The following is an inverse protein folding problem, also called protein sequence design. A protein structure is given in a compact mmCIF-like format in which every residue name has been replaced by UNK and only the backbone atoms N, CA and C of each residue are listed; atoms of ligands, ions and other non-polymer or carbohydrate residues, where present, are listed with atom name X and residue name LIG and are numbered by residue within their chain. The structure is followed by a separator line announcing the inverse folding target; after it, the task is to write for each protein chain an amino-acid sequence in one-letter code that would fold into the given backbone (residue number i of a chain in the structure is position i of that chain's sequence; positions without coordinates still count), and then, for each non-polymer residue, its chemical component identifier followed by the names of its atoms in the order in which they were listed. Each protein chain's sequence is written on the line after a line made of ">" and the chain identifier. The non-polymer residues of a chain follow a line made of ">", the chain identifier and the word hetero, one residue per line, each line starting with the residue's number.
data_IF_351930666948
#
_entry.id   IF_351930666948
#
_cell.length_a   1.000
_cell.length_b   1.000
_cell.length_c   1.000
_cell.angle_alpha   90.00
_cell.angle_beta   90.00
_cell.angle_gamma   90.00
#
_symmetry.space_group_name_H-M   'P 1'
#
loop_
_entity.id
_entity.type
_entity.pdbx_description
1 polymer ?
#
# COMPACT_ATOMS: atom_id res chain seq x y z
N UNK A 1 65.64 12.22 2.00
CA UNK A 1 63.90 12.38 1.42
C UNK A 1 62.76 11.91 2.79
N UNK A 2 62.29 12.59 3.92
CA UNK A 2 61.66 11.35 3.97
C UNK A 2 59.88 11.75 3.82
N UNK A 3 60.14 10.66 2.98
CA UNK A 3 58.50 10.37 2.78
C UNK A 3 57.37 10.65 3.71
N UNK A 4 56.75 11.31 4.29
CA UNK A 4 55.73 12.04 4.75
C UNK A 4 54.71 11.05 4.30
N UNK A 5 54.13 9.87 4.81
CA UNK A 5 52.87 8.93 4.47
C UNK A 5 51.81 9.77 5.39
N UNK A 6 50.93 10.65 4.60
CA UNK A 6 49.66 10.58 4.72
C UNK A 6 49.13 9.20 5.81
N UNK A 7 48.58 9.95 6.78
CA UNK A 7 47.66 8.39 7.25
C UNK A 7 46.64 8.44 6.65
N UNK A 8 46.58 6.73 6.36
CA UNK A 8 45.39 5.90 5.76
C UNK A 8 44.23 6.70 6.86
N UNK A 9 43.23 7.09 6.29
CA UNK A 9 41.77 7.09 7.31
C UNK A 9 41.08 6.18 6.38
N UNK A 10 41.30 4.86 7.40
CA UNK A 10 40.91 3.45 7.19
C UNK A 10 39.17 4.44 7.20
N UNK A 11 38.44 4.83 6.12
CA UNK A 11 37.16 4.78 5.80
C UNK A 11 36.46 3.68 6.75
N UNK A 12 35.72 3.74 8.03
CA UNK A 12 34.76 2.64 8.47
C UNK A 12 33.92 1.65 7.29
N UNK A 13 33.76 0.58 7.36
CA UNK A 13 33.24 -0.28 6.39
C UNK A 13 31.50 -0.17 6.08
N UNK A 14 32.22 1.00 4.54
CA UNK A 14 30.76 1.67 4.38
C UNK A 14 29.94 1.37 3.41
N UNK A 15 30.15 0.00 2.95
CA UNK A 15 29.45 -0.79 2.58
C UNK A 15 28.37 -1.69 3.60
N UNK A 16 29.53 -2.13 4.40
CA UNK A 16 28.65 -3.08 5.94
C UNK A 16 27.44 -1.99 6.58
N UNK A 17 27.61 -0.47 6.72
CA UNK A 17 27.21 0.66 7.13
C UNK A 17 25.85 0.89 6.24
N UNK A 18 25.99 0.95 4.63
CA UNK A 18 25.16 1.37 4.09
C UNK A 18 23.86 0.37 3.56
N UNK A 19 24.48 -1.02 3.51
CA UNK A 19 23.70 -2.12 3.39
C UNK A 19 22.80 -2.42 4.55
N UNK A 20 23.29 -2.27 5.96
CA UNK A 20 22.76 -2.78 7.34
C UNK A 20 21.58 -1.42 7.29
N UNK A 21 21.69 -0.21 6.93
CA UNK A 21 20.96 1.12 6.98
C UNK A 21 19.54 1.06 6.19
N UNK A 22 19.69 0.52 4.63
CA UNK A 22 19.21 0.31 3.52
C UNK A 22 18.30 -0.80 3.82
N UNK A 23 18.37 -1.83 4.48
CA UNK A 23 17.66 -2.84 5.06
C UNK A 23 16.84 -2.28 5.98
N UNK A 24 16.73 -2.08 7.33
CA UNK A 24 15.83 -1.12 7.94
C UNK A 24 14.75 -0.04 7.28
N UNK A 25 14.85 -0.34 5.51
CA UNK A 25 13.85 0.60 5.31
C UNK A 25 12.71 -0.78 4.81
N UNK A 26 13.10 -1.86 4.52
CA UNK A 26 12.32 -3.09 4.36
C UNK A 26 12.25 -3.87 5.59
N UNK A 27 12.20 -3.29 6.73
CA UNK A 27 11.91 -4.15 8.00
C UNK A 27 9.88 -4.15 7.92
N UNK A 28 9.55 -5.37 8.02
CA UNK A 28 8.37 -5.48 8.05
C UNK A 28 7.37 -5.82 7.25
N UNK A 29 8.41 -5.90 5.75
CA UNK A 29 7.68 -6.85 4.13
C UNK A 29 8.37 -7.92 4.33
N UNK A 30 8.09 -8.69 2.90
CA UNK A 30 8.59 -9.60 2.21
C UNK A 30 9.38 -9.32 1.24
N UNK A 31 9.62 -10.06 0.68
CA UNK A 31 10.84 -10.25 -0.28
C UNK A 31 9.68 -10.63 -1.79
N UNK A 32 8.77 -11.56 -1.54
CA UNK A 32 8.43 -12.45 -2.23
C UNK A 32 6.36 -11.65 -2.34
N UNK A 33 5.52 -11.95 -2.92
CA UNK A 33 4.41 -11.63 -3.00
C UNK A 33 3.59 -12.47 -2.44
N UNK A 34 2.91 -12.32 -1.47
CA UNK A 34 1.99 -13.30 -0.66
C UNK A 34 0.40 -13.70 -1.26
N UNK A 35 0.10 -14.85 -1.05
CA UNK A 35 -1.43 -14.88 -1.13
C UNK A 35 -1.94 -15.77 0.11
N UNK A 36 -3.18 -14.72 0.42
CA UNK A 36 -3.67 -15.02 1.61
C UNK A 36 -5.08 -14.99 1.19
N UNK A 37 -5.32 -16.87 1.59
CA UNK A 37 -7.17 -17.37 1.23
C UNK A 37 -7.29 -17.70 2.63
N UNK A 38 -9.06 -17.14 2.79
CA UNK A 38 -9.82 -17.57 3.10
C UNK A 38 -11.27 -18.69 2.57
N UNK A 39 -10.94 -19.75 3.64
CA UNK A 39 -11.87 -21.14 3.21
C UNK A 39 -12.86 -21.53 4.23
N UNK A 40 -13.72 -22.12 4.00
CA UNK A 40 -14.59 -22.81 5.16
C UNK A 40 -14.92 -23.96 4.77
N UNK A 41 -15.02 -24.92 5.68
CA UNK A 41 -14.78 -26.19 5.80
C UNK A 41 -15.44 -26.53 6.73
N UNK A 42 -16.47 -27.56 7.40
CA UNK A 42 -16.73 -27.91 8.42
C UNK A 42 -16.92 -27.63 9.59
N UNK A 43 -17.54 -25.99 9.40
CA UNK A 43 -17.90 -25.39 10.42
C UNK A 43 -16.63 -24.72 10.92
N UNK A 44 -15.49 -24.32 10.37
CA UNK A 44 -14.13 -23.75 10.02
C UNK A 44 -13.78 -22.82 9.51
N UNK A 45 -13.67 -21.33 9.58
CA UNK A 45 -13.17 -21.02 8.86
C UNK A 45 -11.30 -20.58 8.90
N UNK A 46 -10.86 -21.02 7.55
CA UNK A 46 -9.12 -21.26 7.64
C UNK A 46 -8.38 -20.46 6.82
N UNK A 47 -7.73 -19.49 7.06
CA UNK A 47 -6.89 -18.58 6.53
C UNK A 47 -5.75 -19.48 5.84
N UNK A 48 -5.09 -19.47 4.87
CA UNK A 48 -3.72 -20.13 4.32
C UNK A 48 -3.13 -18.76 3.94
N UNK A 49 -1.90 -18.93 4.19
CA UNK A 49 -1.08 -17.99 3.49
C UNK A 49 0.39 -18.92 3.36
N UNK A 50 0.54 -18.14 1.81
CA UNK A 50 1.86 -19.08 1.03
C UNK A 50 2.61 -17.96 0.16
N UNK A 51 3.89 -18.23 -0.27
CA UNK A 51 4.16 -17.29 -1.88
C UNK A 51 2.97 -16.94 -2.56
N UNK A 52 2.44 -16.69 -3.50
CA UNK A 52 1.84 -16.10 -4.82
C UNK A 52 2.35 -17.55 -5.38
N UNK A 53 1.77 -18.32 -6.04
CA UNK A 53 2.21 -18.80 -7.22
C UNK A 53 2.47 -20.59 -6.05
N UNK A 54 2.85 -20.50 -5.09
CA UNK A 54 3.56 -21.25 -4.38
C UNK A 54 4.73 -21.39 -4.21
N UNK A 55 5.07 -21.93 -2.77
CA UNK A 55 6.99 -21.94 -2.32
C UNK A 55 7.12 -21.65 -0.98
N UNK A 56 8.81 -20.43 -0.72
CA UNK A 56 9.05 -20.23 0.50
C UNK A 56 8.60 -18.41 0.38
N UNK A 57 8.32 -18.20 1.77
CA UNK A 57 8.25 -16.57 1.69
C UNK A 57 9.55 -15.82 2.77
N UNK A 58 10.23 -15.40 2.24
CA UNK A 58 11.41 -14.28 3.38
C UNK A 58 10.93 -13.27 3.78
N UNK A 59 10.56 -13.30 5.13
CA UNK A 59 10.33 -11.92 5.91
C UNK A 59 11.23 -11.34 6.45
N UNK A 60 11.60 -9.84 6.49
CA UNK A 60 12.15 -8.98 6.62
C UNK A 60 11.93 -8.92 8.53
N UNK A 61 13.20 -9.49 9.24
CA UNK A 61 12.79 -8.79 10.56
C UNK A 61 14.27 -7.97 10.86
N UNK A 62 14.31 -7.01 11.70
CA UNK A 62 15.74 -6.45 12.29
C UNK A 62 17.14 -7.79 12.55
N UNK A 63 16.60 -8.47 12.80
CA UNK A 63 17.62 -9.97 13.42
C UNK A 63 18.47 -10.62 11.62
N UNK A 64 17.21 -9.96 10.78
CA UNK A 64 17.78 -10.75 9.04
C UNK A 64 16.55 -11.34 8.76
N UNK A 65 16.43 -11.65 7.48
CA UNK A 65 15.68 -11.97 6.82
C UNK A 65 15.18 -13.83 7.50
N UNK A 66 13.97 -14.05 7.93
CA UNK A 66 13.79 -15.57 8.21
C UNK A 66 12.74 -16.00 6.75
N UNK A 67 12.67 -17.29 6.75
CA UNK A 67 12.05 -18.29 5.71
C UNK A 67 11.00 -18.50 6.21
N UNK A 68 10.17 -18.44 5.55
CA UNK A 68 8.20 -18.92 5.69
C UNK A 68 8.27 -20.39 4.96
N UNK A 69 8.52 -20.94 5.02
CA UNK A 69 8.53 -22.83 4.34
C UNK A 69 7.12 -22.95 4.31
N UNK A 70 6.84 -22.87 2.64
CA UNK A 70 5.86 -23.28 2.42
C UNK A 70 4.01 -22.96 3.23
N UNK A 71 3.23 -23.71 2.67
CA UNK A 71 1.92 -22.99 2.86
C UNK A 71 1.70 -23.05 5.06
N UNK A 72 1.12 -21.84 5.17
CA UNK A 72 1.01 -21.73 6.72
C UNK A 72 -0.80 -21.36 6.89
N UNK A 73 -1.39 -22.13 8.06
CA UNK A 73 -2.59 -22.07 8.67
C UNK A 73 -3.29 -21.67 9.41
N UNK A 74 -4.36 -20.94 9.69
CA UNK A 74 -4.69 -20.17 11.00
C UNK A 74 -6.27 -20.33 10.89
N UNK A 75 -6.86 -21.26 12.00
CA UNK A 75 -8.33 -20.75 11.98
C UNK A 75 -8.42 -19.50 12.55
N UNK A 76 -9.34 -19.03 11.74
CA UNK A 76 -9.51 -17.31 12.07
C UNK A 76 -11.09 -17.81 13.53
N UNK A 77 -11.37 -16.46 14.33
CA UNK A 77 -12.13 -16.04 15.66
C UNK A 77 -13.15 -15.79 14.14
N UNK A 78 -14.30 -16.80 14.63
CA UNK A 78 -16.09 -16.45 13.95
C UNK A 78 -16.55 -15.47 14.65
N UNK A 79 -17.77 -14.57 14.36
CA UNK A 79 -18.79 -13.91 14.92
C UNK A 79 -20.05 -14.99 14.03
N UNK A 80 -21.12 -13.73 14.22
CA UNK A 80 -22.35 -14.28 13.82
C UNK A 80 -22.34 -13.05 12.32
N UNK A 81 -23.52 -13.35 11.80
CA UNK A 81 -23.97 -12.77 10.51
C UNK A 81 -24.70 -11.34 11.09
N UNK A 82 -24.96 -10.63 12.21
CA UNK A 82 -24.77 -9.46 12.81
C UNK A 82 -23.85 -9.01 13.73
N UNK A 83 -23.18 -9.68 13.62
CA UNK A 83 -21.88 -9.33 14.55
C UNK A 83 -20.83 -10.12 14.34
N UNK A 84 -20.10 -9.53 13.25
CA UNK A 84 -19.04 -10.41 12.91
C UNK A 84 -17.78 -10.21 12.90
N UNK A 85 -16.64 -10.66 13.36
CA UNK A 85 -15.51 -10.98 14.62
C UNK A 85 -14.13 -9.89 13.23
N UNK A 86 -13.63 -9.25 13.32
CA UNK A 86 -12.17 -8.60 13.39
C UNK A 86 -11.25 -9.58 13.87
N UNK A 87 -10.51 -10.13 12.30
CA UNK A 87 -9.38 -10.54 13.01
C UNK A 87 -7.78 -9.80 12.44
N UNK A 88 -6.75 -9.82 13.39
CA UNK A 88 -5.78 -9.19 12.84
C UNK A 88 -4.71 -10.00 12.56
N UNK A 89 -4.17 -10.52 11.87
CA UNK A 89 -3.61 -11.41 11.44
C UNK A 89 -2.06 -11.14 11.10
N UNK A 90 -0.90 -12.09 11.46
CA UNK A 90 0.43 -11.33 11.32
C UNK A 90 1.26 -12.48 12.34
N UNK A 91 2.73 -12.08 11.62
CA UNK A 91 4.01 -13.10 12.26
C UNK A 91 4.67 -12.48 13.55
N UNK A 92 4.99 -12.70 14.04
CA UNK A 92 5.57 -11.76 14.93
C UNK A 92 7.26 -12.55 14.82
N UNK A 93 8.13 -11.40 15.02
CA UNK A 93 9.62 -11.85 15.31
C UNK A 93 9.86 -12.72 16.57
N UNK A 94 9.00 -13.16 17.23
CA UNK A 94 9.18 -13.64 18.23
C UNK A 94 9.45 -15.28 18.16
N UNK A 95 8.18 -15.76 17.49
CA UNK A 95 7.95 -16.62 17.01
C UNK A 95 7.90 -17.03 15.60
N UNK A 96 9.03 -16.82 14.37
CA UNK A 96 8.74 -16.35 13.58
C UNK A 96 8.08 -17.93 12.73
N UNK A 97 7.99 -17.69 11.61
CA UNK A 97 7.25 -19.27 10.95
C UNK A 97 5.81 -19.52 11.72
N UNK A 98 5.15 -19.24 12.84
CA UNK A 98 4.22 -18.90 13.03
C UNK A 98 2.89 -17.67 13.18
N UNK A 99 1.94 -18.57 12.41
CA UNK A 99 0.36 -17.23 12.18
C UNK A 99 0.12 -17.26 13.63
N UNK A 100 -0.23 -15.71 14.04
CA UNK A 100 -0.78 -15.08 15.07
C UNK A 100 -2.20 -14.46 14.41
N UNK A 101 -3.07 -14.60 15.76
CA UNK A 101 -4.00 -13.50 14.98
C UNK A 101 -4.59 -13.24 16.45
N UNK A 102 -4.89 -11.97 16.49
CA UNK A 102 -5.66 -10.82 17.24
C UNK A 102 -7.12 -10.19 17.40
N UNK A 103 -7.98 -10.17 17.78
CA UNK A 103 -9.49 -9.53 17.95
C UNK A 103 -9.30 -8.06 18.31
N UNK A 104 -8.24 -7.16 18.13
CA UNK A 104 -8.18 -6.12 18.82
C UNK A 104 -7.04 -4.96 18.40
N UNK A 105 -6.40 -5.34 17.32
CA UNK A 105 -5.66 -5.17 16.61
C UNK A 105 -4.03 -5.57 16.13
N UNK A 106 -3.19 -5.00 15.46
CA UNK A 106 -2.30 -5.56 15.50
C UNK A 106 -1.44 -5.43 16.82
N UNK A 107 -0.39 -5.99 16.85
CA UNK A 107 0.94 -5.69 18.37
C UNK A 107 1.63 -4.09 17.99
N UNK A 108 1.55 -3.78 19.27
CA UNK A 108 2.72 -2.25 19.34
C UNK A 108 3.53 -2.65 20.41
N UNK A 109 4.24 -3.33 20.73
CA UNK A 109 5.23 -3.51 21.27
C UNK A 109 6.23 -4.62 21.09
N UNK A 110 6.00 -5.01 19.87
CA UNK A 110 6.73 -6.01 19.35
C UNK A 110 6.95 -5.87 17.91
N UNK A 111 8.34 -6.07 17.49
CA UNK A 111 7.92 -6.58 16.19
C UNK A 111 7.70 -7.79 15.02
N UNK A 112 6.32 -6.97 14.23
CA UNK A 112 5.91 -8.14 13.46
C UNK A 112 5.64 -7.62 11.97
N UNK A 113 5.46 -8.96 10.85
CA UNK A 113 4.82 -8.32 9.55
C UNK A 113 3.42 -8.93 9.74
N UNK A 114 2.45 -7.31 9.14
CA UNK A 114 1.01 -7.96 8.97
C UNK A 114 0.52 -8.78 7.71
N UNK A 115 -0.20 -9.80 8.20
CA UNK A 115 -0.57 -9.91 6.79
C UNK A 115 -2.14 -9.63 6.31
N UNK A 116 -2.76 -9.47 7.20
CA UNK A 116 -4.43 -8.54 7.16
C UNK A 116 -5.15 -8.68 7.94
N UNK A 117 -6.49 -8.10 8.20
CA UNK A 117 -7.31 -8.05 8.57
C UNK A 117 -8.42 -8.43 8.12
N UNK A 118 -9.69 -9.35 8.75
CA UNK A 118 -10.51 -10.30 8.01
C UNK A 118 -11.59 -10.07 9.01
N UNK A 119 -12.91 -9.87 8.48
CA UNK A 119 -14.11 -9.75 9.10
C UNK A 119 -14.81 -10.33 8.94
N UNK A 120 -15.25 -11.61 10.03
CA UNK A 120 -15.49 -13.22 9.75
C UNK A 120 -17.07 -12.93 10.31
N UNK A 121 -17.93 -13.54 9.65
CA UNK A 121 -18.94 -13.82 10.02
C UNK A 121 -19.01 -15.32 10.46
N UNK A 122 -20.70 -15.55 10.37
CA UNK A 122 -20.79 -17.34 10.53
C UNK A 122 -20.06 -18.20 9.27
N UNK A 123 -19.42 -19.42 9.86
CA UNK A 123 -18.93 -19.96 8.93
C UNK A 123 -19.68 -20.67 7.78
N UNK A 124 -21.38 -20.69 7.84
CA UNK A 124 -22.03 -21.06 6.97
C UNK A 124 -21.92 -19.89 5.93
N UNK A 125 -22.21 -18.50 5.98
CA UNK A 125 -21.88 -17.61 5.32
C UNK A 125 -20.99 -17.53 4.61
N UNK A 126 -19.91 -17.56 5.03
CA UNK A 126 -18.24 -17.41 4.74
C UNK A 126 -18.00 -18.89 3.74
N UNK A 127 -18.56 -19.90 3.92
CA UNK A 127 -18.77 -21.38 2.77
C UNK A 127 -19.64 -20.60 1.49
N UNK A 128 -20.52 -19.77 1.89
CA UNK A 128 -21.60 -19.42 0.38
C UNK A 128 -21.15 -18.09 -0.05
N UNK A 129 -20.31 -17.04 0.94
CA UNK A 129 -20.57 -16.10 0.00
C UNK A 129 -19.42 -15.17 0.33
N UNK A 130 -18.44 -16.06 1.16
CA UNK A 130 -17.02 -15.47 1.44
C UNK A 130 -16.93 -14.38 3.03
N UNK A 131 -16.13 -13.66 3.18
CA UNK A 131 -15.92 -12.93 3.63
C UNK A 131 -16.45 -11.72 4.27
N UNK A 132 -16.53 -10.61 4.89
CA UNK A 132 -17.10 -9.51 5.07
C UNK A 132 -16.12 -8.46 4.44
N UNK A 133 -14.62 -8.82 4.91
CA UNK A 133 -13.64 -7.62 4.75
C UNK A 133 -12.52 -8.69 4.57
N UNK A 134 -11.79 -8.54 3.53
CA UNK A 134 -10.42 -9.30 3.16
C UNK A 134 -9.43 -7.99 2.95
N UNK A 135 -8.89 -7.92 3.70
CA UNK A 135 -7.65 -6.36 3.57
C UNK A 135 -6.55 -7.11 4.05
N UNK A 136 -5.60 -7.21 2.81
CA UNK A 136 -3.93 -7.64 3.42
C UNK A 136 -3.29 -6.46 3.33
N UNK A 137 -2.24 -6.48 4.27
CA UNK A 137 -1.37 -5.59 4.70
C UNK A 137 -0.17 -6.16 4.12
N UNK A 138 0.12 -7.34 3.53
CA UNK A 138 0.98 -7.92 2.71
C UNK A 138 2.00 -6.78 1.94
N UNK A 139 2.93 -6.54 2.12
CA UNK A 139 3.94 -5.86 1.08
C UNK A 139 5.05 -6.43 0.86
N UNK A 140 5.25 -6.59 -0.74
CA UNK A 140 6.83 -7.17 -1.17
C UNK A 140 7.59 -6.22 -1.68
N UNK A 141 9.15 -6.56 -1.59
CA UNK A 141 9.11 -5.67 -2.00
C UNK A 141 9.96 -6.15 -3.31
N UNK A 142 9.43 -6.79 -3.86
CA UNK A 142 9.55 -7.53 -5.37
C UNK A 142 8.62 -7.98 -6.06
N UNK A 143 7.84 -7.41 -6.93
CA UNK A 143 6.45 -8.27 -7.72
C UNK A 143 7.15 -8.96 -8.70
N UNK A 144 6.67 -10.51 -8.24
CA UNK A 144 7.40 -12.18 -9.07
C UNK A 144 6.45 -11.97 -10.41
N UNK A 145 6.01 -11.37 -10.73
CA UNK A 145 5.22 -11.40 -12.19
C UNK A 145 5.35 -10.28 -12.77
N UNK A 146 5.30 -8.58 -12.58
CA UNK A 146 5.59 -7.79 -13.17
C UNK A 146 7.06 -7.73 -13.35
N UNK A 147 7.74 -7.93 -11.89
CA UNK A 147 9.54 -7.70 -11.99
C UNK A 147 9.74 -6.48 -11.76
N UNK A 148 8.79 -5.88 -10.91
CA UNK A 148 8.92 -4.39 -10.65
C UNK A 148 9.09 -4.53 -9.13
N UNK A 149 10.26 -3.31 -8.35
CA UNK A 149 10.62 -2.99 -7.32
C UNK A 149 9.73 -2.34 -6.59
N UNK A 150 9.24 -2.55 -5.45
CA UNK A 150 8.11 -1.53 -4.12
C UNK A 150 8.36 -0.26 -4.71
N UNK A 151 9.36 0.52 -5.10
CA UNK A 151 9.43 2.04 -5.18
C UNK A 151 8.60 2.06 -6.13
N UNK A 152 8.64 1.81 -7.48
CA UNK A 152 8.13 1.78 -8.62
C UNK A 152 6.52 1.50 -8.22
N UNK A 153 6.29 0.51 -7.41
CA UNK A 153 4.74 0.43 -7.29
C UNK A 153 3.89 1.38 -6.47
N UNK A 154 5.06 1.81 -5.29
CA UNK A 154 4.68 3.54 -4.94
C UNK A 154 4.57 4.29 -5.61
N UNK A 155 5.50 4.47 -6.62
CA UNK A 155 5.28 5.96 -7.44
C UNK A 155 4.25 5.64 -8.77
N UNK A 156 3.76 4.47 -9.28
CA UNK A 156 2.58 4.11 -9.79
C UNK A 156 1.35 4.48 -8.88
N UNK A 157 0.67 4.43 -7.82
CA UNK A 157 0.02 4.43 -7.15
C UNK A 157 -0.32 5.99 -7.09
N UNK A 158 0.99 6.71 -6.42
CA UNK A 158 0.92 7.89 -6.12
C UNK A 158 0.51 8.60 -7.27
N UNK A 159 1.04 8.57 -8.83
CA UNK A 159 0.71 9.16 -9.79
C UNK A 159 -1.07 9.19 -10.29
N UNK A 160 -1.20 7.84 -9.34
CA UNK A 160 -2.76 7.23 -9.66
C UNK A 160 -3.43 8.15 -9.23
N UNK A 161 -3.25 8.94 -8.20
CA UNK A 161 -4.35 9.90 -6.82
C UNK A 161 -4.48 11.19 -8.13
N UNK A 162 -5.86 11.38 -7.99
CA UNK A 162 -5.58 13.38 -8.51
C UNK A 162 -4.49 14.16 -7.70
N UNK A 163 -4.30 14.85 -8.59
CA UNK A 163 -3.15 15.60 -8.22
C UNK A 163 -3.62 16.45 -7.44
N UNK A 164 -2.92 16.80 -6.13
CA UNK A 164 -2.64 17.89 -5.21
C UNK A 164 -2.25 19.42 -5.11
N UNK A 165 -3.40 20.31 -5.32
CA UNK A 165 -3.12 21.51 -4.94
C UNK A 165 -1.61 22.16 -4.25
N UNK A 166 -1.12 22.86 -5.00
CA UNK A 166 0.13 23.92 -4.07
C UNK A 166 -0.06 25.15 -4.14
N UNK A 167 0.00 25.62 -5.45
CA UNK A 167 -0.29 27.52 -6.08
C UNK A 167 -0.42 27.64 -7.40
N UNK A 168 -1.46 28.90 -7.26
CA UNK A 168 -1.93 29.62 -8.50
C UNK A 168 -3.49 28.61 -8.71
N UNK A 169 -3.37 28.53 -10.34
CA UNK A 169 -4.71 27.50 -10.46
C UNK A 169 -6.24 28.18 -9.63
N UNK A 170 -6.45 29.22 -9.60
CA UNK A 170 -6.98 29.65 -9.33
C UNK A 170 -8.44 29.62 -10.65
N UNK A 171 -9.79 29.39 -9.89
CA UNK A 171 -10.77 29.10 -10.98
C UNK A 171 -11.35 30.50 -10.78
N UNK A 172 -11.90 31.09 -11.71
CA UNK A 172 -12.63 32.10 -11.76
C UNK A 172 -13.95 32.21 -12.96
N UNK A 173 -14.92 31.87 -12.54
CA UNK A 173 -16.20 31.28 -13.27
C UNK A 173 -17.09 32.94 -13.17
N UNK A 174 -17.48 32.79 -14.59
CA UNK A 174 -18.19 34.18 -15.59
C UNK A 174 -19.15 33.71 -15.93
N UNK A 175 -20.63 34.22 -15.36
CA UNK A 175 -21.78 33.74 -16.26
C UNK A 175 -22.38 35.22 -17.10
N UNK A 176 -22.76 35.14 -17.88
CA UNK A 176 -23.10 36.45 -18.66
C UNK A 176 -24.67 35.52 -19.41
N UNK A 177 -25.59 36.31 -19.05
CA UNK A 177 -26.86 36.03 -19.15
C UNK A 177 -27.26 36.97 -20.77
N UNK A 178 -26.54 37.53 -21.12
CA UNK A 178 -26.59 38.23 -22.06
C UNK A 178 -27.20 37.59 -23.55
N UNK A 179 -26.54 36.89 -23.88
CA UNK A 179 -26.68 35.70 -24.83
C UNK A 179 -27.88 34.55 -24.52
N UNK A 180 -28.79 33.91 -25.56
CA UNK A 180 -29.67 32.59 -25.64
C UNK A 180 -29.28 31.69 -25.91
N UNK A 181 -28.87 30.64 -25.62
CA UNK A 181 -28.68 30.23 -24.03
C UNK A 181 -27.64 31.13 -23.22
N UNK A 182 -27.62 31.54 -21.85
CA UNK A 182 -26.78 32.09 -20.91
C UNK A 182 -25.41 31.76 -21.37
N UNK A 183 -24.20 32.15 -21.43
CA UNK A 183 -22.79 31.93 -21.54
C UNK A 183 -22.26 31.34 -20.16
N UNK A 184 -21.39 30.25 -19.72
CA UNK A 184 -20.85 30.64 -18.45
C UNK A 184 -19.39 30.58 -19.15
N UNK A 185 -18.55 30.88 -18.50
CA UNK A 185 -17.12 30.43 -19.09
C UNK A 185 -16.52 30.70 -17.96
N UNK A 186 -15.41 29.59 -17.78
CA UNK A 186 -14.51 29.34 -16.52
C UNK A 186 -12.97 29.67 -17.44
N UNK A 187 -12.23 30.36 -16.65
CA UNK A 187 -11.17 30.77 -16.53
C UNK A 187 -10.17 30.13 -15.27
N UNK A 188 -8.82 29.77 -15.72
CA UNK A 188 -7.77 29.28 -14.77
C UNK A 188 -6.74 29.78 -14.59
N UNK A 189 -6.17 30.34 -13.64
CA UNK A 189 -4.40 30.78 -13.85
C UNK A 189 -3.74 29.78 -13.91
N UNK A 190 -2.59 29.96 -14.52
CA UNK A 190 -1.11 29.21 -13.75
C UNK A 190 -1.29 28.89 -12.90
N UNK A 191 -0.33 27.64 -12.45
CA UNK A 191 0.23 27.38 -11.28
C UNK A 191 0.44 25.84 -11.09
N UNK A 192 0.72 25.91 -9.78
CA UNK A 192 1.52 24.15 -10.05
C UNK A 192 0.72 23.53 -9.21
N UNK A 193 0.71 21.55 -9.27
CA UNK A 193 -0.02 20.89 -8.97
C UNK A 193 1.15 19.50 -8.66
N UNK A 194 0.90 18.76 -7.78
CA UNK A 194 1.53 17.86 -7.33
C UNK A 194 1.18 16.29 -7.43
N UNK A 195 1.92 15.89 -8.42
CA UNK A 195 1.49 14.54 -9.02
C UNK A 195 3.25 13.69 -9.03
N UNK A 196 3.19 13.30 -7.77
CA UNK A 196 4.79 12.92 -6.75
C UNK A 196 5.96 14.10 -6.58
N UNK A 197 6.05 14.69 -8.04
CA UNK A 197 7.03 15.88 -8.21
C UNK A 197 5.78 17.17 -8.47
N UNK A 198 6.54 18.58 -8.24
CA UNK A 198 5.59 19.46 -8.72
C UNK A 198 5.58 19.87 -9.89
N UNK A 199 4.40 19.86 -10.96
CA UNK A 199 4.00 20.19 -12.12
C UNK A 199 3.02 21.32 -12.67
N UNK A 200 3.68 22.25 -13.58
CA UNK A 200 3.23 23.49 -14.10
C UNK A 200 2.13 23.40 -14.56
N UNK A 201 0.67 23.72 -14.09
CA UNK A 201 -0.36 23.67 -14.59
C UNK A 201 -0.78 24.86 -15.28
N UNK A 202 -0.98 24.39 -16.59
CA UNK A 202 -1.15 25.59 -17.77
C UNK A 202 -2.25 26.53 -17.18
N UNK A 203 -2.40 27.93 -18.09
CA UNK A 203 -3.44 28.93 -17.71
C UNK A 203 -4.20 27.94 -18.70
N UNK A 204 -5.76 28.44 -18.23
CA UNK A 204 -6.53 27.78 -19.27
C UNK A 204 -8.27 28.77 -19.58
N UNK A 205 -8.55 29.01 -20.58
CA UNK A 205 -9.78 30.03 -20.77
C UNK A 205 -10.76 29.56 -21.66
N UNK A 206 -11.85 28.88 -21.19
CA UNK A 206 -13.33 28.50 -22.30
C UNK A 206 -13.85 29.83 -22.79
N UNK A 207 -13.49 31.24 -22.75
CA UNK A 207 -14.05 31.93 -24.05
C UNK A 207 -13.16 31.90 -25.39
N UNK A 208 -12.36 31.24 -25.05
CA UNK A 208 -11.51 31.34 -26.39
C UNK A 208 -11.76 30.17 -27.27
N UNK A 209 -13.13 29.77 -26.78
CA UNK A 209 -13.69 28.17 -27.83
C UNK A 209 -12.97 27.01 -28.04
N UNK A 210 -12.15 26.33 -26.79
CA UNK A 210 -12.12 25.28 -26.54
C UNK A 210 -12.77 24.07 -25.90
N UNK A 211 -12.77 23.07 -26.42
CA UNK A 211 -13.48 22.02 -25.46
C UNK A 211 -12.54 21.82 -24.15
N UNK A 212 -13.88 22.02 -23.37
CA UNK A 212 -13.49 21.50 -22.07
C UNK A 212 -13.88 19.92 -21.44
N UNK A 213 -12.76 19.01 -21.12
CA UNK A 213 -13.67 18.25 -20.03
C UNK A 213 -13.84 18.56 -18.37
N UNK A 214 -14.97 18.39 -18.47
CA UNK A 214 -15.14 19.19 -16.69
C UNK A 214 -15.88 17.25 -16.43
N UNK A 215 -14.58 16.77 -15.32
CA UNK A 215 -15.01 15.65 -14.60
C UNK A 215 -15.58 15.79 -13.49
N UNK A 216 -16.53 15.55 -13.90
CA UNK A 216 -17.58 16.03 -12.21
C UNK A 216 -17.46 14.88 -11.00
N UNK A 217 -16.74 14.61 -9.74
CA UNK A 217 -16.77 13.36 -8.91
C UNK A 217 -17.68 13.47 -8.18
N UNK A 218 -18.78 14.23 -8.29
CA UNK A 218 -20.16 14.20 -7.67
C UNK A 218 -21.11 13.20 -8.38
N UNK A 219 -21.48 12.20 -7.66
CA UNK A 219 -22.74 11.28 -7.65
C UNK A 219 -23.50 12.13 -7.22
N UNK A 220 -24.54 12.68 -7.73
CA UNK A 220 -25.88 13.20 -7.49
C UNK A 220 -26.59 12.18 -6.43
N UNK A 221 -26.62 12.57 -5.37
CA UNK A 221 -28.21 11.68 -4.37
C UNK A 221 -29.29 11.82 -4.73
#
# INVERSE_FOLDING_TARGET
>A
MLHNQLPLVQLPNLVGSIVSTAYNFYIGLTVETLSAVVTSAAGVVTLTVEQDGGGNVTMLFDAGPIILVGAKTIALTLGSDISPQINFVYIRKATPAVLTKSTSGFPTTEEFIPIGEFLIPSAARVATYGTFKTHLHTDHIWNDTTEDGHLQEMNEWIRAQPATWSDGTLCTPTLDTGPSPDALTIAVAAGEVLQLHLHDFPAFDSSGGGTTNLTTFFTES
#
